data_IF_042351742024
#
_entry.id   IF_042351742024
#
_cell.length_a   1.000
_cell.length_b   1.000
_cell.length_c   1.000
_cell.angle_alpha   90.00
_cell.angle_beta   90.00
_cell.angle_gamma   90.00
#
_symmetry.space_group_name_H-M   'P 1'
#
loop_
_entity.id
_entity.type
_entity.pdbx_description
1 polymer ?
#
# COMPACT_ATOMS: atom_id res chain seq x y z
N UNK A 1 -14.13 -0.30 -17.58
CA UNK A 1 -13.13 0.27 -17.21
C UNK A 1 -13.07 0.23 -16.07
N UNK A 2 -11.83 -0.76 -14.83
CA UNK A 2 -11.78 -0.93 -13.72
C UNK A 2 -10.92 0.59 -13.17
N UNK A 3 -11.36 0.90 -12.27
CA UNK A 3 -10.91 2.18 -11.43
C UNK A 3 -10.17 1.84 -9.62
N UNK A 4 -8.86 2.65 -9.68
CA UNK A 4 -8.27 1.92 -8.37
C UNK A 4 -7.82 3.14 -7.68
N UNK A 5 -7.99 3.69 -6.03
CA UNK A 5 -7.34 4.50 -6.02
C UNK A 5 -6.53 4.34 -4.38
N UNK A 6 -5.07 4.90 -4.79
CA UNK A 6 -4.44 4.57 -3.20
C UNK A 6 -4.87 6.12 -2.58
N UNK A 7 -5.43 5.85 -1.35
CA UNK A 7 -5.18 6.97 -0.43
C UNK A 7 -3.99 6.84 0.32
N UNK A 8 -3.54 7.93 0.55
CA UNK A 8 -2.04 7.96 1.08
C UNK A 8 -2.41 9.09 2.64
N UNK A 9 -1.66 8.67 3.32
CA UNK A 9 -0.91 9.87 3.98
C UNK A 9 -0.10 10.79 3.96
N UNK A 10 0.89 10.24 2.72
CA UNK A 10 1.75 11.26 2.72
C UNK A 10 1.32 13.18 1.50
N UNK A 11 2.49 13.04 1.49
CA UNK A 11 2.05 14.83 0.91
C UNK A 11 0.84 14.70 -0.20
N UNK A 12 0.10 14.81 -0.46
CA UNK A 12 -0.68 15.46 -1.94
C UNK A 12 0.27 16.28 -3.18
N UNK A 13 1.31 16.99 -3.07
CA UNK A 13 2.37 17.13 -4.14
C UNK A 13 2.70 15.63 -4.83
N UNK A 14 2.43 14.27 -4.54
CA UNK A 14 2.55 13.13 -5.38
C UNK A 14 1.72 12.89 -5.73
N UNK A 15 0.28 13.25 -6.03
CA UNK A 15 -0.95 12.82 -6.45
C UNK A 15 -0.84 12.93 -7.88
N UNK A 16 -1.32 11.94 -8.70
CA UNK A 16 -1.51 11.27 -9.60
C UNK A 16 -2.65 10.78 -10.22
N UNK A 17 -2.72 10.76 -11.87
CA UNK A 17 -3.18 9.55 -12.07
C UNK A 17 -3.28 9.32 -13.62
N UNK A 18 -3.21 8.20 -13.96
CA UNK A 18 -3.08 7.45 -15.44
C UNK A 18 -4.14 6.52 -15.59
N UNK A 19 -3.77 6.47 -16.82
CA UNK A 19 -5.17 4.60 -17.45
C UNK A 19 -3.54 3.55 -17.49
N UNK A 20 -3.84 2.52 -16.99
CA UNK A 20 -2.54 1.71 -17.75
C UNK A 20 -3.69 0.34 -17.86
N UNK A 21 -2.81 -0.52 -18.66
CA UNK A 21 -3.28 -1.98 -19.43
C UNK A 21 -2.79 -2.68 -18.57
N UNK A 22 -3.13 -3.74 -17.58
CA UNK A 22 -2.43 -5.12 -16.62
C UNK A 22 -3.42 -5.83 -17.13
N UNK A 23 -2.84 -6.80 -17.37
CA UNK A 23 -3.54 -8.08 -17.63
C UNK A 23 -4.72 -8.07 -18.97
N UNK A 24 -4.61 -7.32 -19.79
CA UNK A 24 -5.60 -7.20 -20.35
C UNK A 24 -6.80 -6.64 -20.07
N UNK A 25 -6.80 -5.58 -18.87
CA UNK A 25 -7.72 -4.88 -18.11
C UNK A 25 -7.41 -3.35 -18.00
N UNK A 26 -8.25 -2.52 -18.78
CA UNK A 26 -7.58 -1.09 -18.76
C UNK A 26 -8.17 -0.78 -17.45
N UNK A 27 -7.24 -0.11 -16.24
CA UNK A 27 -7.50 0.58 -15.34
C UNK A 27 -7.14 1.96 -14.68
N UNK A 28 -7.89 2.91 -14.58
CA UNK A 28 -7.67 4.33 -14.03
C UNK A 28 -7.10 3.96 -12.70
N UNK A 29 -6.30 4.39 -12.36
CA UNK A 29 -5.30 4.29 -11.30
C UNK A 29 -5.29 5.86 -10.93
N UNK A 30 -4.91 5.70 -9.61
CA UNK A 30 -5.01 7.40 -8.44
C UNK A 30 -4.89 7.31 -7.79
N UNK A 31 -3.43 7.82 -7.21
CA UNK A 31 -3.36 8.01 -5.79
C UNK A 31 -3.51 10.00 -5.54
N UNK A 32 -3.88 9.65 -4.12
CA UNK A 32 -4.54 10.82 -3.37
C UNK A 32 -3.90 10.88 -2.22
N UNK A 33 -3.29 12.57 -1.76
CA UNK A 33 -2.65 12.26 -0.70
C UNK A 33 -3.10 13.04 0.44
N UNK A 34 -3.03 13.17 1.71
CA UNK A 34 -3.90 13.37 3.05
C UNK A 34 -3.27 14.25 3.82
N UNK A 35 -1.85 14.47 3.27
CA UNK A 35 -0.97 15.07 4.49
C UNK A 35 -0.87 15.39 5.48
N UNK A 36 -0.59 13.38 5.99
CA UNK A 36 -0.87 12.94 7.52
C UNK A 36 -2.55 13.46 8.00
N UNK A 37 -3.36 14.19 7.75
CA UNK A 37 -4.57 13.94 7.78
C UNK A 37 -5.38 12.37 7.65
N UNK A 38 -5.52 11.69 8.94
CA UNK A 38 -6.90 10.72 9.25
C UNK A 38 -7.79 10.60 9.19
N UNK A 39 -8.24 12.06 9.37
CA UNK A 39 -9.90 12.12 9.38
C UNK A 39 -9.80 12.53 8.45
N UNK A 40 -9.32 13.25 6.97
CA UNK A 40 -9.22 13.32 5.73
C UNK A 40 -9.32 12.05 5.05
N UNK A 41 -8.10 10.93 5.58
CA UNK A 41 -8.17 9.74 4.70
C UNK A 41 -9.35 9.01 4.95
N UNK A 42 -9.99 8.74 6.14
CA UNK A 42 -11.20 8.30 6.52
C UNK A 42 -12.25 9.39 5.83
N UNK A 43 -12.40 10.49 5.51
CA UNK A 43 -13.77 10.49 5.09
C UNK A 43 -13.76 10.38 3.42
N UNK A 44 -12.08 10.03 3.20
CA UNK A 44 -11.95 9.83 1.28
C UNK A 44 -12.64 8.35 1.26
N UNK A 45 -11.69 7.40 2.11
CA UNK A 45 -11.71 6.03 2.07
C UNK A 45 -13.63 5.73 2.34
N UNK A 46 -14.29 6.19 2.99
CA UNK A 46 -16.34 6.35 3.29
C UNK A 46 -16.26 6.61 1.78
N UNK A 47 -16.18 7.91 1.46
CA UNK A 47 -16.68 8.42 -0.59
C UNK A 47 -16.12 7.16 -1.26
N UNK A 48 -14.90 6.54 -1.13
CA UNK A 48 -14.93 5.78 -2.29
C UNK A 48 -15.52 4.23 -2.40
N UNK A 49 -15.76 3.78 -1.10
CA UNK A 49 -16.20 2.73 -0.46
C UNK A 49 -17.73 2.55 -1.62
N UNK A 50 -17.34 1.20 -1.95
CA UNK A 50 -18.69 0.08 -2.91
C UNK A 50 -18.37 1.47 -4.57
N UNK A 51 -18.20 2.42 -4.75
CA UNK A 51 -17.73 3.25 -6.18
C UNK A 51 -16.36 2.84 -7.05
N UNK A 52 -15.30 2.50 -6.63
CA UNK A 52 -14.01 1.61 -6.78
C UNK A 52 -13.62 0.63 -6.93
N UNK A 53 -13.23 -0.08 -8.00
CA UNK A 53 -12.78 -1.76 -8.17
C UNK A 53 -12.10 -2.21 -7.02
N UNK A 54 -11.36 -0.98 -6.52
CA UNK A 54 -10.24 -1.47 -5.12
C UNK A 54 -9.59 -0.12 -4.46
N UNK A 55 -8.90 -0.04 -3.46
CA UNK A 55 -8.36 0.68 -2.73
C UNK A 55 -7.29 -0.01 -2.48
N UNK A 56 -6.17 0.82 -2.11
CA UNK A 56 -4.87 0.98 -1.51
C UNK A 56 -4.72 1.92 -0.58
N UNK A 57 -3.73 1.53 0.62
CA UNK A 57 -3.34 2.34 1.78
C UNK A 57 -2.16 2.50 1.43
N UNK A 58 -1.54 3.57 1.75
CA UNK A 58 -0.69 4.33 1.74
C UNK A 58 0.13 5.11 2.53
N UNK A 59 1.14 5.05 3.20
CA UNK A 59 1.92 5.37 4.22
C UNK A 59 1.51 5.01 5.61
N UNK A 60 0.88 3.92 5.75
CA UNK A 60 0.04 3.47 6.68
C UNK A 60 -0.12 1.63 6.76
N UNK A 61 0.07 0.62 6.89
CA UNK A 61 0.18 -0.43 7.08
C UNK A 61 -0.80 -0.83 7.97
N UNK A 62 -1.62 -2.14 7.53
CA UNK A 62 -2.72 -3.09 8.65
C UNK A 62 -2.29 -3.53 9.32
N UNK A 63 -0.75 -4.32 9.03
CA UNK A 63 0.34 -5.03 10.06
C UNK A 63 1.45 -5.05 10.08
N UNK A 64 2.25 -4.89 10.45
CA UNK A 64 3.81 -5.13 10.83
C UNK A 64 3.91 -6.70 10.76
N UNK A 65 4.93 -7.35 9.96
CA UNK A 65 5.84 -8.74 10.31
C UNK A 65 6.87 -8.94 10.78
N UNK A 66 7.18 -9.44 11.90
CA UNK A 66 8.68 -9.60 12.37
C UNK A 66 8.68 -11.24 12.90
N UNK A 67 9.20 -11.71 11.85
CA UNK A 67 9.41 -13.77 11.80
C UNK A 67 7.73 -13.98 11.97
N UNK A 68 7.65 -14.93 12.87
CA UNK A 68 6.53 -15.15 13.42
C UNK A 68 5.40 -14.18 13.88
N UNK A 69 5.87 -13.21 13.90
CA UNK A 69 4.77 -12.59 15.06
C UNK A 69 4.09 -11.08 14.19
N UNK A 70 3.11 -10.86 14.53
CA UNK A 70 1.95 -10.12 13.53
C UNK A 70 1.52 -8.85 14.22
N UNK A 71 2.15 -8.01 13.94
CA UNK A 71 1.51 -6.60 15.03
C UNK A 71 0.70 -5.86 14.51
N UNK A 72 -0.44 -5.42 14.90
CA UNK A 72 -1.45 -4.70 14.26
C UNK A 72 -0.98 -2.90 14.53
N UNK A 73 -1.15 -2.50 13.17
CA UNK A 73 -1.35 -1.18 13.39
C UNK A 73 -2.14 -0.48 13.60
N UNK A 74 -2.59 0.37 14.76
CA UNK A 74 -4.07 1.25 15.16
C UNK A 74 -4.19 1.88 14.08
N UNK A 75 -3.68 2.50 13.55
CA UNK A 75 -4.37 3.36 12.16
C UNK A 75 -4.88 3.17 11.31
N UNK A 76 -4.06 1.98 10.56
CA UNK A 76 -4.39 1.32 9.84
C UNK A 76 -5.76 0.45 9.56
N UNK A 77 -5.62 -0.13 10.98
CA UNK A 77 -7.16 -0.38 11.21
C UNK A 77 -8.18 0.18 11.66
N UNK A 78 -8.16 1.74 11.92
CA UNK A 78 -9.17 2.36 11.88
C UNK A 78 -9.13 2.99 10.77
N UNK A 79 -8.45 3.02 10.27
CA UNK A 79 -8.79 3.32 8.00
C UNK A 79 -9.71 2.66 7.68
N UNK A 80 -9.12 1.25 8.00
CA UNK A 80 -9.83 0.21 7.25
C UNK A 80 -11.25 -0.25 7.31
N UNK A 81 -11.55 0.21 8.63
CA UNK A 81 -12.84 0.08 9.14
C UNK A 81 -14.02 1.03 8.40
N UNK A 82 -13.31 1.78 7.57
CA UNK A 82 -14.16 2.59 6.54
C UNK A 82 -14.37 2.76 5.54
N UNK A 83 -13.69 1.34 5.12
CA UNK A 83 -14.22 0.62 3.69
C UNK A 83 -14.29 -0.88 3.85
N UNK A 84 -15.92 -1.44 3.69
CA UNK A 84 -16.91 -2.16 4.26
C UNK A 84 -17.58 -3.39 2.78
N UNK A 85 -17.19 -2.62 1.72
CA UNK A 85 -17.66 -3.11 0.20
C UNK A 85 -16.49 -3.51 -0.64
N UNK A 86 -15.62 -2.37 -0.94
CA UNK A 86 -14.66 -2.26 -1.95
C UNK A 86 -13.40 -3.06 -1.22
N UNK A 87 -12.63 -3.83 -1.83
CA UNK A 87 -11.30 -4.51 -1.29
C UNK A 87 -10.44 -3.32 -1.00
N UNK A 88 -10.07 -3.70 -0.26
CA UNK A 88 -8.85 -2.89 0.44
C UNK A 88 -7.46 -3.71 0.69
N UNK A 89 -6.32 -3.11 0.02
CA UNK A 89 -4.94 -3.72 0.24
C UNK A 89 -3.82 -2.11 1.18
N UNK A 90 -2.72 -2.83 1.15
CA UNK A 90 -1.67 -1.91 2.06
C UNK A 90 -0.64 -2.27 1.57
N UNK A 91 -0.40 -3.34 0.49
CA UNK A 91 0.24 -3.39 -0.74
C UNK A 91 2.01 -4.47 0.89
N UNK A 92 1.67 -5.36 2.01
CA UNK A 92 2.39 -6.05 2.73
C UNK A 92 2.28 -7.29 2.13
N UNK A 93 1.30 -7.79 1.47
CA UNK A 93 1.94 -9.47 0.40
C UNK A 93 2.65 -8.99 -0.15
N UNK A 94 2.82 -8.24 -1.53
CA UNK A 94 4.09 -7.83 -2.33
C UNK A 94 5.44 -7.98 -1.27
N UNK A 95 5.34 -7.05 -0.01
CA UNK A 95 6.64 -7.58 0.96
C UNK A 95 6.65 -9.01 1.43
N UNK A 96 5.89 -9.42 1.69
CA UNK A 96 6.35 -11.14 2.22
C UNK A 96 6.79 -11.54 1.28
N UNK A 97 6.55 -11.19 -0.39
CA UNK A 97 6.90 -12.22 -1.00
C UNK A 97 8.05 -11.99 -2.32
N UNK A 98 8.46 -10.67 -2.42
CA UNK A 98 9.15 -10.05 -3.21
C UNK A 98 10.86 -9.79 -2.55
N UNK A 99 10.37 -9.22 -1.32
CA UNK A 99 11.80 -8.77 -0.36
C UNK A 99 12.67 -10.12 0.34
N UNK A 100 11.61 -11.18 0.18
CA UNK A 100 12.83 -12.53 1.03
C UNK A 100 13.77 -12.97 -0.06
N UNK A 101 13.28 -12.55 -1.66
CA UNK A 101 14.55 -12.88 -2.81
C UNK A 101 15.32 -12.05 -2.91
N UNK A 102 15.07 -10.64 -2.70
CA UNK A 102 16.16 -9.19 -2.51
C UNK A 102 17.64 -9.68 -1.85
N UNK A 103 17.13 -10.73 -0.41
CA UNK A 103 18.45 -10.94 0.47
C UNK A 103 19.42 -11.82 -0.48
N UNK A 104 19.12 -13.11 -0.80
CA UNK A 104 19.64 -13.88 -1.86
C UNK A 104 20.31 -13.16 -2.78
N UNK A 105 19.09 -12.11 -3.53
CA UNK A 105 19.57 -11.43 -4.92
C UNK A 105 21.23 -10.68 -4.43
N UNK A 106 20.81 -9.96 -3.23
CA UNK A 106 22.33 -8.75 -2.86
C UNK A 106 23.29 -9.20 -2.58
N UNK A 107 23.06 -10.54 -1.78
CA UNK A 107 24.44 -11.28 -1.64
C UNK A 107 24.88 -12.03 -2.83
N UNK A 108 24.45 -12.18 -3.33
CA UNK A 108 24.91 -12.69 -4.74
C UNK A 108 25.36 -11.91 -5.69
N UNK A 109 25.04 -10.44 -6.23
CA UNK A 109 25.08 -9.85 -6.74
C UNK A 109 25.34 -8.58 -6.31
N UNK A 110 25.63 -8.27 -4.68
CA UNK A 110 26.11 -6.91 -4.53
C UNK A 110 27.40 -6.96 -3.18
N UNK A 111 26.88 -8.46 -3.16
CA UNK A 111 27.98 -8.60 -1.66
C UNK A 111 27.87 -8.21 -0.65
N UNK A 112 27.07 -8.84 0.02
CA UNK A 112 26.80 -8.43 0.82
C UNK A 112 26.69 -10.05 2.28
N UNK A 113 26.92 -9.61 3.68
CA UNK A 113 27.24 -7.91 4.35
C UNK A 113 28.79 -8.17 3.99
N UNK A 114 29.14 -6.71 3.72
CA UNK A 114 30.35 -6.26 3.57
C UNK A 114 31.48 -6.76 4.46
N UNK A 115 32.47 -6.88 4.45
CA UNK A 115 33.36 -6.68 5.84
C UNK A 115 33.65 -5.53 6.67
N UNK A 116 33.08 -6.16 8.31
CA UNK A 116 33.02 -5.09 9.14
C UNK A 116 31.34 -4.63 8.97
N UNK A 117 30.02 -5.52 8.82
CA UNK A 117 29.04 -5.26 9.02
C UNK A 117 28.30 -6.29 10.10
N UNK A 118 29.06 -7.14 10.51
CA UNK A 118 28.85 -8.53 11.76
C UNK A 118 29.80 -8.02 12.74
#
# INVERSE_FOLDING_TARGET
MKHVVSVSLGSAGRDFEFIEEVAGNRLLIQRVGTNGDLRQAAKLLRGLDGKVTAIGLGGVNLYLRAGDRRYQLRDGMRLAREVRRTPLVDGSGIKDTVEKELVSWVQERAGWPRPGQV
#
